data_IF_711091852415
#
_entry.id   IF_711091852415
#
_cell.length_a   1.000
_cell.length_b   1.000
_cell.length_c   1.000
_cell.angle_alpha   90.00
_cell.angle_beta   90.00
_cell.angle_gamma   90.00
#
_symmetry.space_group_name_H-M   'P 1'
#
loop_
_entity.id
_entity.type
_entity.pdbx_description
1 polymer ?
#
# COMPACT_ATOMS: atom_id res chain seq x y z
N UNK A 1 0.77 -0.42 -2.17
CA UNK A 1 0.85 -1.80 -3.10
C UNK A 1 -0.01 -1.13 -4.24
N UNK A 2 0.09 -1.59 -5.64
CA UNK A 2 -0.58 -1.69 -6.47
C UNK A 2 -1.44 -2.75 -7.00
N UNK A 3 -3.32 -2.19 -7.63
CA UNK A 3 -3.97 -3.38 -8.23
C UNK A 3 -4.12 -3.24 -9.70
N UNK A 4 -3.85 -4.35 -9.73
CA UNK A 4 -3.66 -4.91 -10.96
C UNK A 4 -4.83 -6.25 -11.12
N UNK A 5 -5.37 -6.32 -11.92
CA UNK A 5 -6.31 -7.79 -12.43
C UNK A 5 -5.24 -8.96 -12.65
N UNK A 6 -3.78 -8.50 -13.28
CA UNK A 6 -2.74 -9.51 -13.87
C UNK A 6 -2.41 -9.50 -12.46
N UNK A 7 -0.90 -10.56 -12.70
CA UNK A 7 -0.33 -11.23 -11.46
C UNK A 7 0.98 -9.88 -12.15
N UNK A 8 1.51 -9.17 -10.92
CA UNK A 8 2.61 -7.81 -11.15
C UNK A 8 3.58 -8.55 -10.62
N UNK A 9 5.16 -8.67 -11.67
CA UNK A 9 6.13 -9.23 -11.28
C UNK A 9 6.87 -8.03 -10.51
N UNK A 10 7.09 -7.98 -9.29
CA UNK A 10 8.06 -6.69 -8.16
C UNK A 10 9.29 -7.11 -8.15
N UNK A 11 10.05 -8.14 -7.97
CA UNK A 11 11.03 -8.71 -7.91
C UNK A 11 11.94 -7.91 -8.82
N UNK A 12 12.12 -8.15 -10.28
CA UNK A 12 12.75 -7.92 -11.38
C UNK A 12 11.59 -6.67 -12.27
N UNK A 13 11.46 -5.64 -11.82
CA UNK A 13 10.64 -5.04 -12.84
C UNK A 13 11.40 -4.83 -14.16
N UNK A 14 10.95 -4.72 -15.49
CA UNK A 14 11.72 -4.10 -16.88
C UNK A 14 11.44 -2.92 -16.77
N UNK A 15 12.54 -2.00 -16.01
CA UNK A 15 12.45 -0.68 -16.91
C UNK A 15 12.86 -0.21 -18.45
N UNK A 16 11.91 0.16 -19.21
CA UNK A 16 12.07 0.47 -20.45
C UNK A 16 12.81 1.90 -20.53
N UNK A 17 12.80 2.82 -19.18
CA UNK A 17 13.12 4.26 -19.74
C UNK A 17 13.88 4.76 -18.40
N UNK A 18 14.84 5.25 -18.64
CA UNK A 18 16.47 5.57 -17.71
C UNK A 18 15.03 6.66 -17.05
N UNK A 19 14.81 6.38 -15.66
CA UNK A 19 14.68 7.51 -14.45
C UNK A 19 15.49 8.09 -13.69
N UNK A 20 15.58 8.70 -12.83
CA UNK A 20 16.49 9.99 -11.92
C UNK A 20 16.27 9.34 -10.92
N UNK A 21 15.26 8.32 -10.52
CA UNK A 21 15.24 7.91 -8.74
C UNK A 21 15.18 6.40 -8.88
N UNK A 22 14.39 5.98 -9.73
CA UNK A 22 13.97 4.66 -9.87
C UNK A 22 15.19 3.42 -10.90
N UNK A 23 15.49 3.22 -10.60
CA UNK A 23 16.22 1.92 -10.74
C UNK A 23 15.85 0.68 -10.41
N UNK A 24 16.49 -0.25 -11.66
CA UNK A 24 15.78 -2.03 -11.31
C UNK A 24 16.53 -2.10 -9.61
N UNK A 25 17.66 -1.58 -9.05
CA UNK A 25 18.43 -2.17 -7.57
C UNK A 25 17.46 -1.55 -6.66
N UNK A 26 16.57 -0.67 -6.80
CA UNK A 26 15.70 0.55 -6.00
C UNK A 26 14.08 0.41 -6.28
N UNK A 27 13.74 -0.40 -7.12
CA UNK A 27 12.08 -0.47 -7.68
C UNK A 27 11.79 -1.23 -6.89
N UNK A 28 12.12 -2.54 -6.41
CA UNK A 28 11.95 -4.14 -5.72
C UNK A 28 11.73 -3.60 -3.82
N UNK A 29 12.64 -2.43 -3.43
CA UNK A 29 12.56 -2.18 -2.21
C UNK A 29 11.21 -1.39 -1.95
N UNK A 30 10.81 -0.30 -2.82
CA UNK A 30 9.00 0.01 -2.35
C UNK A 30 8.60 -0.66 -2.16
N UNK A 31 8.25 -2.42 -2.34
CA UNK A 31 7.25 -3.23 -2.20
C UNK A 31 7.70 -3.98 -0.60
N UNK A 32 8.84 -4.10 -0.05
CA UNK A 32 9.27 -4.16 1.44
C UNK A 32 8.43 -3.23 2.10
N UNK A 33 7.80 -3.77 3.09
CA UNK A 33 7.25 -2.76 4.60
C UNK A 33 7.46 -3.52 5.63
N UNK A 34 7.76 -2.54 6.48
CA UNK A 34 7.81 -3.22 7.80
C UNK A 34 7.06 -4.15 8.59
N UNK A 35 7.17 -4.74 9.77
CA UNK A 35 6.00 -5.77 10.13
C UNK A 35 5.54 -5.18 10.95
N UNK A 36 5.49 -3.19 10.94
CA UNK A 36 4.40 -3.38 11.82
C UNK A 36 3.35 -2.00 11.01
N UNK A 37 4.24 -2.18 9.34
CA UNK A 37 3.03 -1.69 8.42
C UNK A 37 2.52 -2.37 7.79
N UNK A 38 2.63 -3.75 7.67
CA UNK A 38 1.83 -4.57 7.16
C UNK A 38 0.42 -5.18 7.87
N UNK A 39 -0.41 -4.21 7.95
CA UNK A 39 -1.77 -4.61 8.57
C UNK A 39 -2.31 -6.09 8.07
N UNK A 40 -2.90 -6.81 8.82
CA UNK A 40 -3.52 -7.81 8.71
C UNK A 40 -5.00 -7.37 9.30
N UNK A 41 -6.31 -7.97 8.49
CA UNK A 41 -7.36 -7.47 9.05
C UNK A 41 -8.14 -6.11 8.65
N UNK A 42 -7.76 -5.76 7.79
CA UNK A 42 -7.93 -4.25 7.57
C UNK A 42 -9.62 -4.46 6.77
N UNK A 43 -10.41 -3.87 6.96
CA UNK A 43 -11.75 -4.03 6.55
C UNK A 43 -11.49 -3.12 4.85
N UNK A 44 -12.41 -3.31 4.35
CA UNK A 44 -12.56 -2.85 2.54
C UNK A 44 -13.50 -0.93 2.83
N UNK A 45 -13.28 -0.48 2.47
CA UNK A 45 -13.64 0.88 2.46
C UNK A 45 -14.68 0.60 1.40
N UNK A 46 -15.84 1.30 1.36
CA UNK A 46 -17.32 1.33 0.23
C UNK A 46 -17.93 1.88 0.25
N UNK A 47 -18.32 1.98 -0.82
CA UNK A 47 -19.12 3.73 -0.60
C UNK A 47 -20.21 4.04 -0.08
N UNK A 48 -21.07 2.59 0.26
CA UNK A 48 -21.98 2.20 1.13
C UNK A 48 -21.77 1.46 2.25
N UNK A 49 -20.46 1.24 2.86
CA UNK A 49 -19.86 1.18 4.08
C UNK A 49 -18.65 1.80 4.19
N UNK A 50 -18.41 3.08 4.66
CA UNK A 50 -17.60 4.50 4.42
C UNK A 50 -15.77 4.28 6.13
N UNK A 51 -15.96 2.74 6.04
CA UNK A 51 -15.14 2.02 7.25
C UNK A 51 -14.03 3.00 7.52
N UNK A 52 -13.39 4.15 6.43
CA UNK A 52 -12.40 4.83 7.23
C UNK A 52 -13.11 5.99 7.99
N UNK A 53 -14.03 6.51 8.13
CA UNK A 53 -14.80 7.18 8.87
C UNK A 53 -14.69 6.43 10.58
N UNK A 54 -15.23 5.52 10.60
CA UNK A 54 -15.40 4.61 11.61
C UNK A 54 -13.69 4.97 12.41
N UNK A 55 -12.45 4.23 11.21
CA UNK A 55 -11.37 4.31 12.19
C UNK A 55 -10.63 5.90 12.76
N UNK A 56 -11.35 6.91 12.10
CA UNK A 56 -11.14 8.36 12.26
C UNK A 56 -11.97 8.50 13.57
N UNK A 57 -13.40 8.46 14.05
CA UNK A 57 -14.00 8.57 15.02
C UNK A 57 -13.93 8.02 15.86
N UNK A 58 -13.09 6.35 15.81
CA UNK A 58 -12.26 5.41 17.04
C UNK A 58 -11.24 5.90 17.67
N UNK A 59 -10.07 6.39 16.96
CA UNK A 59 -9.41 7.17 16.89
C UNK A 59 -9.43 8.51 17.86
N UNK A 60 -10.33 9.12 17.09
CA UNK A 60 -10.60 10.71 18.36
C UNK A 60 -11.58 10.24 19.75
N UNK A 61 -12.22 9.34 19.73
CA UNK A 61 -12.51 8.68 20.68
C UNK A 61 -11.43 8.39 22.30
N UNK A 62 -10.10 7.87 21.39
CA UNK A 62 -9.08 7.23 22.07
C UNK A 62 -8.62 8.19 22.58
N UNK A 63 -8.38 9.54 21.80
CA UNK A 63 -7.53 10.63 22.18
C UNK A 63 -8.14 12.26 23.10
N UNK A 64 -8.96 11.56 23.76
CA UNK A 64 -10.07 12.64 24.39
C UNK A 64 -9.82 12.05 26.01
#
# INVERSE_FOLDING_TARGET
MVASDTPLETARPALSVTTRYLDDANVAKHFLFEKDIVASGVETNTLDRPVLLDYYLAGWRHYR
#
